data_IF_518402065157
#
_entry.id   IF_518402065157
#
_cell.length_a   1.000
_cell.length_b   1.000
_cell.length_c   1.000
_cell.angle_alpha   90.00
_cell.angle_beta   90.00
_cell.angle_gamma   90.00
#
_symmetry.space_group_name_H-M   'P 1'
#
loop_
_entity.id
_entity.type
_entity.pdbx_description
1 polymer ?
#
# COMPACT_ATOMS: atom_id res chain seq x y z
N UNK A 1 -35.94 23.77 25.60
CA UNK A 1 -34.00 24.00 25.09
C UNK A 1 -33.63 22.63 25.55
N UNK A 2 -34.05 21.56 24.84
CA UNK A 2 -32.90 20.27 24.70
C UNK A 2 -32.18 20.75 24.43
N UNK A 3 -30.88 20.86 24.52
CA UNK A 3 -29.22 20.84 24.34
C UNK A 3 -29.05 19.39 24.46
N UNK A 4 -29.39 18.44 23.12
CA UNK A 4 -28.46 17.06 23.25
C UNK A 4 -27.32 17.24 23.48
N UNK A 5 -27.14 16.25 24.10
CA UNK A 5 -25.07 16.14 24.50
C UNK A 5 -24.89 16.07 23.12
N UNK A 6 -23.81 17.14 22.79
CA UNK A 6 -23.02 17.01 22.15
C UNK A 6 -22.01 15.67 21.72
N UNK A 7 -22.04 15.09 20.47
CA UNK A 7 -21.74 14.07 20.07
C UNK A 7 -20.53 14.01 20.53
N UNK A 8 -19.91 13.36 21.44
CA UNK A 8 -18.70 12.82 22.19
C UNK A 8 -17.42 12.51 20.64
N UNK A 9 -16.77 13.65 20.45
CA UNK A 9 -15.98 12.98 19.83
C UNK A 9 -14.95 11.57 20.33
N UNK A 10 -14.23 10.89 19.37
CA UNK A 10 -13.96 9.62 19.55
C UNK A 10 -13.01 9.88 20.63
N UNK A 11 -13.25 9.35 22.23
CA UNK A 11 -12.22 9.55 22.70
C UNK A 11 -11.45 8.97 23.35
N UNK A 12 -10.43 8.61 22.90
CA UNK A 12 -9.26 8.05 23.81
C UNK A 12 -8.55 8.50 25.04
N UNK A 13 -8.58 8.07 26.29
CA UNK A 13 -7.69 7.98 27.53
C UNK A 13 -6.42 7.59 27.50
N UNK A 14 -5.79 7.76 28.20
CA UNK A 14 -4.30 7.03 27.87
C UNK A 14 -4.29 5.95 28.47
N UNK A 15 -5.06 5.13 29.36
CA UNK A 15 -5.43 4.09 29.42
C UNK A 15 -5.69 3.36 28.33
N UNK A 16 -7.04 4.00 26.83
CA UNK A 16 -6.91 3.19 25.95
C UNK A 16 -6.10 3.21 25.34
N UNK A 17 -5.07 4.19 24.90
CA UNK A 17 -3.75 4.30 24.21
C UNK A 17 -2.77 3.03 24.40
N UNK A 18 -2.71 2.87 26.55
CA UNK A 18 -1.89 1.56 26.50
C UNK A 18 -2.24 0.21 26.12
N UNK A 19 -3.63 0.18 26.21
CA UNK A 19 -4.17 -0.91 26.10
C UNK A 19 -4.21 -1.33 24.62
N UNK A 20 -4.54 -0.13 23.97
CA UNK A 20 -4.06 -0.28 22.13
C UNK A 20 -2.41 -0.53 22.28
N UNK A 21 -1.28 0.41 22.38
CA UNK A 21 -0.08 -0.36 22.49
C UNK A 21 0.15 -2.23 22.88
N UNK A 22 -0.60 -1.76 23.72
CA UNK A 22 -0.24 -3.65 24.46
C UNK A 22 -1.10 -4.56 23.37
N UNK A 23 -1.92 -3.87 23.04
CA UNK A 23 -2.20 -4.71 21.16
C UNK A 23 -1.53 -5.02 20.31
N UNK A 24 -1.11 -3.75 19.98
CA UNK A 24 -0.17 -4.02 18.91
C UNK A 24 0.78 -4.88 19.23
N UNK A 25 1.62 -5.02 20.38
CA UNK A 25 2.74 -5.52 20.33
C UNK A 25 2.30 -6.90 20.77
N UNK A 26 1.52 -7.42 21.31
CA UNK A 26 0.85 -8.57 21.08
C UNK A 26 0.81 -9.22 19.81
N UNK A 27 0.23 -8.41 18.51
CA UNK A 27 -0.20 -9.07 17.44
C UNK A 27 1.53 -8.90 16.53
N UNK A 28 2.53 -8.06 17.04
CA UNK A 28 3.49 -8.22 16.30
C UNK A 28 4.81 -9.90 17.23
N UNK A 29 4.10 -9.66 18.20
CA UNK A 29 4.79 -10.52 18.84
C UNK A 29 4.21 -12.09 18.32
N UNK A 30 2.80 -12.15 17.71
CA UNK A 30 2.13 -13.09 16.83
C UNK A 30 2.56 -13.48 15.68
N UNK A 31 3.11 -12.42 15.03
CA UNK A 31 3.17 -12.33 13.39
C UNK A 31 4.67 -12.89 13.36
N UNK A 32 5.38 -12.61 14.54
CA UNK A 32 7.10 -12.53 14.03
C UNK A 32 7.23 -14.32 14.78
N UNK A 33 6.09 -14.98 15.36
CA UNK A 33 5.91 -16.32 15.80
C UNK A 33 5.53 -16.72 14.29
N UNK A 34 5.04 -16.34 12.82
CA UNK A 34 4.51 -16.51 11.80
C UNK A 34 5.71 -17.01 10.55
N UNK A 35 5.98 -17.64 9.66
CA UNK A 35 6.55 -17.75 9.11
C UNK A 35 6.37 -16.38 8.05
N UNK A 36 7.47 -15.32 7.69
CA UNK A 36 7.65 -14.54 6.55
C UNK A 36 6.75 -14.77 5.17
N UNK A 37 7.02 -16.39 5.10
CA UNK A 37 7.05 -16.64 3.86
C UNK A 37 5.17 -16.87 3.67
N UNK A 38 4.94 -17.38 4.98
CA UNK A 38 3.37 -17.15 5.05
C UNK A 38 2.78 -16.44 5.20
N UNK A 39 2.50 -15.36 5.72
CA UNK A 39 2.37 -13.88 6.30
C UNK A 39 2.57 -13.63 4.18
N UNK A 40 3.75 -13.15 3.82
CA UNK A 40 3.74 -12.78 2.15
C UNK A 40 2.65 -13.42 1.39
N UNK A 41 2.88 -14.85 1.43
CA UNK A 41 1.93 -15.46 0.68
C UNK A 41 0.45 -15.29 0.90
N UNK A 42 0.48 -15.15 2.06
CA UNK A 42 -1.44 -14.98 2.13
C UNK A 42 -1.78 -13.49 1.93
N UNK A 43 -0.77 -12.61 1.88
CA UNK A 43 -1.53 -10.88 1.08
C UNK A 43 -1.12 -11.43 -0.28
N UNK A 44 -0.51 -11.82 -0.90
CA UNK A 44 -0.41 -12.37 -2.51
C UNK A 44 -1.40 -12.54 -2.87
N UNK A 45 -1.77 -13.86 -2.18
CA UNK A 45 -3.36 -14.58 -2.48
C UNK A 45 -4.78 -13.81 -2.96
N UNK A 46 -4.43 -12.73 -1.55
CA UNK A 46 -5.37 -12.32 -1.10
C UNK A 46 -5.58 -10.93 -1.97
N UNK A 47 -4.81 -10.28 -2.28
CA UNK A 47 -4.41 -8.88 -3.26
C UNK A 47 -4.59 -9.83 -4.58
N UNK A 48 -4.19 -11.06 -5.47
CA UNK A 48 -4.33 -11.48 -6.70
C UNK A 48 -6.21 -11.81 -6.87
N UNK A 49 -6.65 -12.66 -5.52
CA UNK A 49 -8.22 -12.96 -5.62
C UNK A 49 -8.73 -11.71 -5.81
N UNK A 50 -8.77 -10.70 -4.97
CA UNK A 50 -9.36 -9.23 -4.94
C UNK A 50 -10.45 -9.72 -3.87
N UNK A 51 -10.27 -10.42 -2.92
CA UNK A 51 -10.87 -11.23 -2.11
C UNK A 51 -10.05 -10.72 -0.52
N UNK A 52 -10.56 -10.23 0.44
CA UNK A 52 -9.96 -10.34 1.90
C UNK A 52 -9.20 -8.86 1.94
N UNK A 53 -8.85 -8.09 0.98
CA UNK A 53 -7.89 -7.10 0.29
C UNK A 53 -7.52 -6.50 1.74
N UNK A 54 -8.78 -5.72 2.50
CA UNK A 54 -8.17 -5.44 3.61
C UNK A 54 -7.70 -5.70 4.89
N UNK A 55 -7.91 -7.51 5.14
CA UNK A 55 -6.79 -8.14 5.61
C UNK A 55 -5.57 -8.14 5.34
N UNK A 56 -5.74 -8.51 4.12
CA UNK A 56 -4.10 -8.61 3.52
C UNK A 56 -3.15 -7.00 3.96
N UNK A 57 -3.85 -6.04 3.88
CA UNK A 57 -3.32 -4.44 3.97
C UNK A 57 -3.21 -4.22 5.30
N UNK A 58 -3.92 -5.15 6.36
CA UNK A 58 -3.49 -5.02 7.41
C UNK A 58 -2.10 -6.09 7.70
N UNK A 59 -2.67 -6.79 7.41
CA UNK A 59 -1.05 -7.70 7.36
C UNK A 59 0.31 -7.27 6.89
N UNK A 60 0.51 -6.48 5.73
CA UNK A 60 1.35 -5.64 5.01
C UNK A 60 2.21 -5.02 6.04
N UNK A 61 1.56 -4.14 7.27
CA UNK A 61 2.08 -3.65 8.55
C UNK A 61 3.13 -4.23 9.04
N UNK A 62 3.04 -5.73 9.08
CA UNK A 62 4.06 -6.97 9.71
C UNK A 62 5.25 -7.57 8.77
N UNK A 63 4.85 -7.20 7.61
CA UNK A 63 5.96 -7.58 6.92
C UNK A 63 7.22 -6.80 6.66
N UNK A 64 8.26 -7.08 6.10
CA UNK A 64 9.85 -6.88 6.29
C UNK A 64 9.71 -5.82 4.72
N UNK A 65 10.90 -5.12 4.64
CA UNK A 65 10.68 -4.31 3.22
C UNK A 65 11.09 -5.17 2.35
N UNK A 66 11.94 -6.41 2.70
CA UNK A 66 12.13 -6.90 1.47
C UNK A 66 11.24 -8.17 0.86
N UNK A 67 10.09 -8.23 1.76
CA UNK A 67 8.70 -8.58 1.64
C UNK A 67 7.76 -7.73 0.70
N UNK A 68 7.75 -6.45 0.92
CA UNK A 68 7.60 -5.48 0.14
C UNK A 68 7.79 -5.42 -1.73
N UNK A 69 8.69 -5.78 -1.49
CA UNK A 69 9.35 -6.05 -2.89
C UNK A 69 9.07 -7.16 -3.35
N UNK A 70 8.89 -8.34 -2.97
CA UNK A 70 8.55 -9.44 -3.79
C UNK A 70 6.69 -8.86 -3.81
N UNK A 71 6.25 -8.70 -3.39
CA UNK A 71 4.47 -7.84 -3.56
C UNK A 71 4.22 -6.88 -4.84
N UNK A 72 5.43 -6.12 -5.44
CA UNK A 72 5.00 -5.27 -6.61
C UNK A 72 4.86 -5.32 -7.24
N UNK A 73 4.38 -6.96 -8.01
CA UNK A 73 3.29 -7.37 -8.99
C UNK A 73 1.81 -6.94 -8.54
N UNK A 74 1.75 -7.00 -7.46
CA UNK A 74 0.15 -7.04 -6.20
C UNK A 74 0.18 -5.54 -6.32
N UNK A 75 1.00 -5.50 -5.31
CA UNK A 75 0.67 -3.54 -5.11
C UNK A 75 0.44 -2.48 -6.13
N UNK A 76 1.58 -2.36 -7.26
CA UNK A 76 1.32 -1.14 -8.17
C UNK A 76 0.02 -1.13 -9.14
N UNK A 77 -1.21 -2.45 -9.36
CA UNK A 77 -2.43 -1.80 -9.40
C UNK A 77 -3.47 -1.67 -8.69
N UNK A 78 -3.11 -1.74 -7.32
CA UNK A 78 -3.66 -1.39 -6.30
C UNK A 78 -3.86 0.61 -5.98
N UNK A 79 -2.30 1.20 -6.67
CA UNK A 79 -1.99 2.33 -6.69
C UNK A 79 -3.73 3.22 -7.05
N UNK A 80 -4.06 2.56 -8.20
CA UNK A 80 -5.32 3.14 -8.63
C UNK A 80 -6.61 3.11 -7.49
N UNK A 81 -6.43 2.09 -6.67
CA UNK A 81 -7.95 1.78 -5.80
C UNK A 81 -8.09 3.54 -5.01
N UNK A 82 -9.47 3.74 -4.95
CA UNK A 82 -9.59 4.47 -4.22
C UNK A 82 -9.25 4.14 -2.20
N UNK A 83 -9.13 3.40 -1.80
CA UNK A 83 -9.78 3.02 -0.69
C UNK A 83 -8.34 1.71 -0.27
N UNK A 84 -7.62 1.69 -0.94
CA UNK A 84 -5.95 1.22 -0.72
C UNK A 84 -4.61 1.76 -1.58
N UNK A 85 -5.13 2.46 -2.62
CA UNK A 85 -3.77 3.49 -3.52
C UNK A 85 -3.26 4.19 -2.37
N UNK A 86 -3.21 4.67 -1.44
CA UNK A 86 -2.25 5.74 -1.00
C UNK A 86 -1.64 4.70 0.41
N UNK A 87 -2.32 3.59 0.71
CA UNK A 87 -1.60 2.94 0.87
C UNK A 87 -0.34 2.02 0.42
N UNK A 88 -1.08 1.32 -0.44
CA UNK A 88 -0.17 0.98 -1.35
C UNK A 88 1.19 1.85 -1.87
N UNK A 89 0.48 2.83 -2.07
CA UNK A 89 2.45 3.83 -2.65
C UNK A 89 3.21 4.07 -1.36
N UNK A 90 2.62 4.21 -0.26
CA UNK A 90 2.82 3.94 0.91
C UNK A 90 4.42 2.81 0.97
N UNK A 91 3.39 1.70 0.51
CA UNK A 91 4.46 0.86 0.92
C UNK A 91 5.57 0.29 -0.14
N UNK A 92 5.40 0.70 -1.21
CA UNK A 92 5.56 1.22 -2.53
C UNK A 92 7.13 1.99 -2.18
N UNK A 93 7.21 3.02 -1.53
CA UNK A 93 7.81 3.73 -1.50
C UNK A 93 8.75 3.26 -0.08
N UNK A 94 8.47 2.65 0.02
CA UNK A 94 9.61 1.60 0.95
C UNK A 94 10.94 0.82 0.55
N UNK A 95 10.52 0.81 -0.69
CA UNK A 95 11.52 0.12 -1.69
C UNK A 95 12.44 1.43 -1.78
N UNK A 96 13.94 0.61 -1.92
CA UNK A 96 14.74 1.49 -2.00
C UNK A 96 14.44 1.98 -3.36
N UNK A 97 15.48 3.58 -3.65
CA UNK A 97 15.28 3.76 -5.05
C UNK A 97 15.75 3.27 -6.21
N UNK A 98 16.85 2.47 -6.18
CA UNK A 98 17.76 1.51 -7.22
C UNK A 98 16.78 0.50 -7.22
N UNK A 99 16.30 -0.80 -6.42
CA UNK A 99 15.69 -1.42 -6.35
C UNK A 99 14.27 -1.09 -7.25
N UNK A 100 13.85 -0.13 -7.06
CA UNK A 100 12.48 0.37 -7.77
C UNK A 100 12.58 0.80 -8.66
N UNK A 101 13.81 1.09 -9.23
CA UNK A 101 14.04 1.59 -10.75
C UNK A 101 14.13 0.02 -11.56
N UNK A 102 14.38 -0.90 -11.15
CA UNK A 102 14.46 -1.86 -11.41
C UNK A 102 13.01 -3.04 -11.49
N UNK A 103 12.30 -2.59 -10.54
CA UNK A 103 11.19 -3.62 -9.90
C UNK A 103 9.82 -3.11 -9.97
N UNK A 104 10.02 -1.67 -9.66
CA UNK A 104 8.39 -1.26 -9.81
C UNK A 104 8.53 -0.06 -10.97
N UNK A 105 9.39 0.34 -11.96
CA UNK A 105 8.99 1.18 -12.89
C UNK A 105 8.88 0.03 -13.96
N UNK A 106 9.47 -1.07 -13.91
CA UNK A 106 8.68 -1.93 -15.13
C UNK A 106 7.37 -2.30 -15.54
N UNK A 107 7.09 -2.64 -13.77
CA UNK A 107 5.36 -3.00 -13.54
C UNK A 107 4.39 -1.92 -14.03
N UNK A 108 4.99 -0.50 -13.74
CA UNK A 108 4.14 0.19 -14.15
C UNK A 108 4.29 0.90 -15.47
N UNK A 109 5.75 0.93 -16.16
CA UNK A 109 5.61 0.92 -17.87
C UNK A 109 4.76 -0.32 -18.17
N UNK A 110 4.76 -1.84 -18.14
CA UNK A 110 4.48 -2.48 -18.62
C UNK A 110 2.51 -2.67 -18.28
N UNK A 111 2.26 -1.22 -17.57
CA UNK A 111 0.58 -1.23 -17.26
C UNK A 111 0.10 -0.13 -18.07
N UNK A 112 0.66 0.81 -18.88
CA UNK A 112 0.13 1.96 -19.18
C UNK A 112 -0.15 1.77 -20.75
N UNK A 113 -0.35 0.75 -21.60
CA UNK A 113 -0.68 0.51 -22.70
C UNK A 113 -2.38 0.08 -22.67
N UNK A 114 -2.12 -0.89 -21.42
CA UNK A 114 -3.66 -1.72 -20.90
C UNK A 114 -4.41 -0.58 -19.56
N UNK A 115 -4.10 0.06 -19.19
CA UNK A 115 -5.21 0.52 -18.28
C UNK A 115 -5.90 1.92 -19.28
N UNK A 116 -6.82 2.54 -18.20
CA UNK A 116 -7.71 3.47 -18.51
C UNK A 116 -6.95 4.86 -18.07
N UNK A 117 -7.79 6.07 -18.66
CA UNK A 117 -7.21 7.84 -18.08
C UNK A 117 -6.69 7.42 -16.95
N UNK A 118 -7.47 7.41 -15.78
CA UNK A 118 -7.73 7.53 -14.57
C UNK A 118 -6.65 6.65 -14.00
N UNK A 119 -6.31 5.16 -14.14
CA UNK A 119 -5.00 4.74 -13.80
C UNK A 119 -3.87 5.14 -14.49
N UNK A 120 -3.91 5.21 -15.42
CA UNK A 120 -2.87 6.25 -16.25
C UNK A 120 -2.21 7.26 -14.92
N UNK A 121 -3.25 8.08 -14.63
CA UNK A 121 -2.59 8.92 -14.20
C UNK A 121 -2.72 8.96 -12.94
N UNK A 122 -2.91 8.08 -11.82
CA UNK A 122 -2.39 8.01 -10.75
C UNK A 122 -1.42 6.87 -10.37
N UNK A 123 -1.33 6.07 -12.02
CA UNK A 123 0.45 5.39 -12.42
C UNK A 123 1.65 6.54 -12.06
N UNK A 124 1.28 7.65 -12.79
CA UNK A 124 1.72 8.87 -13.36
C UNK A 124 2.28 9.73 -11.68
N UNK A 125 1.53 9.81 -10.99
CA UNK A 125 1.57 10.63 -9.62
C UNK A 125 2.39 9.43 -8.99
N UNK A 126 2.49 8.07 -8.96
CA UNK A 126 3.21 6.98 -8.47
C UNK A 126 4.79 7.43 -8.63
N UNK A 127 4.80 7.64 -9.92
CA UNK A 127 6.35 7.53 -10.37
C UNK A 127 7.13 8.79 -9.94
N UNK A 128 5.82 10.04 -9.89
CA UNK A 128 6.48 11.24 -9.26
C UNK A 128 6.38 11.47 -7.98
N UNK A 129 5.93 10.68 -6.84
CA UNK A 129 5.81 10.44 -5.47
C UNK A 129 7.24 9.94 -5.43
N UNK A 130 7.48 8.88 -6.38
CA UNK A 130 8.83 8.01 -5.76
C UNK A 130 10.34 8.52 -6.18
N UNK A 131 9.90 9.64 -7.32
CA UNK A 131 10.67 10.42 -7.51
C UNK A 131 11.48 9.94 -8.83
N UNK A 132 10.63 9.03 -10.09
CA UNK A 132 11.24 8.64 -11.26
C UNK A 132 11.16 9.39 -12.21
N UNK A 133 11.81 10.39 -11.94
CA UNK A 133 11.35 11.43 -13.45
C UNK A 133 11.47 10.94 -14.57
N UNK A 134 12.52 10.52 -14.69
CA UNK A 134 12.43 9.14 -16.35
C UNK A 134 11.46 8.79 -16.97
N UNK A 135 11.39 7.99 -15.77
CA UNK A 135 9.41 7.17 -16.19
C UNK A 135 8.57 8.19 -16.50
N UNK A 136 8.58 9.01 -15.17
CA UNK A 136 7.28 9.69 -15.80
C UNK A 136 7.18 10.85 -16.60
N UNK A 137 8.59 11.20 -17.48
CA UNK A 137 8.76 11.93 -19.03
C UNK A 137 8.65 10.85 -20.01
N UNK A 138 8.36 9.60 -19.77
CA UNK A 138 7.45 8.70 -20.71
C UNK A 138 7.22 8.42 -20.72
N UNK A 139 6.00 8.35 -19.54
CA UNK A 139 4.68 8.24 -19.46
C UNK A 139 3.71 8.86 -19.89
N UNK A 140 4.22 10.36 -19.64
CA UNK A 140 3.95 11.73 -20.33
C UNK A 140 3.72 11.86 -21.66
N UNK A 141 5.10 11.59 -22.18
CA UNK A 141 4.70 11.56 -23.49
C UNK A 141 4.22 10.18 -24.43
N UNK A 142 3.97 9.08 -23.99
CA UNK A 142 2.83 8.05 -24.04
C UNK A 142 1.29 8.73 -24.08
N UNK A 143 0.99 9.52 -22.88
CA UNK A 143 -0.11 10.12 -22.65
C UNK A 143 -0.56 11.52 -24.11
N UNK A 144 0.26 12.40 -24.36
CA UNK A 144 0.32 13.41 -25.45
C UNK A 144 0.19 12.38 -26.80
N UNK A 145 1.00 11.04 -27.21
CA UNK A 145 1.00 10.65 -28.18
C UNK A 145 -1.01 10.49 -28.90
#
# INVERSE_FOLDING_TARGET
MCEGPDPEPARGTDDDVAHLVESLREAQRRAAGISRRVLRDFVRTRLREGRGVAEAMLVTGTLQDADIVELVPELVPLVSSEEYGERAGELLARIPFDEAVELVVPEVLGMILRVDYWDLWNLARLLHRLGHHDALRHVVEVIDS
#
